data_IF_397403296528
#
_entry.id   IF_397403296528
#
_cell.length_a   1.000
_cell.length_b   1.000
_cell.length_c   1.000
_cell.angle_alpha   90.00
_cell.angle_beta   90.00
_cell.angle_gamma   90.00
#
_symmetry.space_group_name_H-M   'P 1'
#
loop_
_entity.id
_entity.type
_entity.pdbx_description
1 polymer ?
#
# COMPACT_ATOMS: atom_id res chain seq x y z
N UNK A 1 -4.18 -18.43 9.22
CA UNK A 1 -3.47 -16.89 8.94
C UNK A 1 -4.24 -16.66 7.12
N UNK A 2 -4.11 -15.42 6.87
CA UNK A 2 -4.46 -15.13 5.23
C UNK A 2 -4.40 -13.44 4.96
N UNK A 3 -3.58 -13.14 3.46
CA UNK A 3 -3.81 -11.97 3.45
C UNK A 3 -4.57 -11.61 1.86
N UNK A 4 -4.70 -10.70 2.01
CA UNK A 4 -5.67 -10.14 0.91
C UNK A 4 -4.93 -9.14 0.25
N UNK A 5 -4.83 -8.49 -0.92
CA UNK A 5 -4.71 -7.77 -1.69
C UNK A 5 -5.39 -7.19 -3.13
N UNK A 6 -5.50 -5.83 -2.92
CA UNK A 6 -5.82 -5.50 -4.36
C UNK A 6 -5.22 -4.36 -5.05
N UNK A 7 -4.82 -4.04 -6.31
CA UNK A 7 -4.38 -3.48 -7.19
C UNK A 7 -5.29 -2.53 -7.53
N UNK A 8 -6.70 -2.64 -7.17
CA UNK A 8 -7.66 -1.19 -7.52
C UNK A 8 -8.90 -1.62 -8.68
N UNK A 9 -9.83 -0.76 -8.70
CA UNK A 9 -10.95 -1.62 -9.29
C UNK A 9 -10.62 -1.34 -10.65
N UNK A 10 -10.61 -1.65 -11.73
CA UNK A 10 -10.22 -1.16 -12.89
C UNK A 10 -9.12 -2.23 -13.15
N UNK A 11 -8.37 -2.65 -12.52
CA UNK A 11 -7.18 -3.59 -12.60
C UNK A 11 -7.55 -4.38 -13.47
N UNK A 12 -6.18 -5.01 -14.58
CA UNK A 12 -6.31 -6.17 -15.34
C UNK A 12 -5.04 -6.85 -15.41
N UNK A 13 -5.00 -8.43 -15.78
CA UNK A 13 -4.32 -9.19 -15.73
C UNK A 13 -3.11 -8.45 -16.31
N UNK A 14 -2.62 -7.50 -16.90
CA UNK A 14 -1.11 -7.26 -16.92
C UNK A 14 -0.77 -6.45 -15.77
N UNK A 15 -1.27 -6.38 -14.73
CA UNK A 15 -0.79 -5.99 -13.75
C UNK A 15 -0.87 -6.57 -12.36
N UNK A 16 -1.55 -8.23 -12.63
CA UNK A 16 -1.34 -9.33 -11.83
C UNK A 16 -0.38 -9.69 -10.58
N UNK A 17 0.57 -9.71 -11.62
CA UNK A 17 1.63 -10.02 -10.72
C UNK A 17 2.36 -9.27 -10.04
N UNK A 18 2.16 -8.11 -10.14
CA UNK A 18 2.26 -6.65 -8.75
C UNK A 18 1.28 -6.81 -7.15
N UNK A 19 0.20 -7.78 -7.86
CA UNK A 19 -0.29 -7.82 -6.71
C UNK A 19 -0.25 -9.28 -5.96
N UNK A 20 0.41 -9.86 -6.98
CA UNK A 20 0.69 -11.39 -6.25
C UNK A 20 2.21 -11.20 -5.77
N UNK A 21 3.08 -10.34 -5.93
CA UNK A 21 3.94 -10.30 -4.99
C UNK A 21 3.60 -9.67 -3.82
N UNK A 22 3.05 -8.29 -3.77
CA UNK A 22 2.56 -7.82 -2.54
C UNK A 22 1.71 -8.60 -1.81
N UNK A 23 1.06 -9.41 -2.45
CA UNK A 23 0.53 -10.81 -1.29
C UNK A 23 1.48 -11.82 -0.90
N UNK A 24 2.49 -12.26 -1.69
CA UNK A 24 3.77 -13.02 -1.23
C UNK A 24 4.42 -12.50 -0.43
N UNK A 25 5.22 -11.13 -0.18
CA UNK A 25 5.61 -10.05 0.56
C UNK A 25 4.92 -10.25 2.02
N UNK A 26 3.96 -9.77 2.23
CA UNK A 26 2.79 -9.62 2.87
C UNK A 26 2.25 -10.98 3.86
N UNK A 27 2.65 -11.96 3.21
CA UNK A 27 2.67 -13.54 3.69
C UNK A 27 3.96 -13.71 4.69
N UNK A 28 4.86 -13.82 3.69
CA UNK A 28 6.21 -13.78 4.68
C UNK A 28 6.36 -13.46 5.60
N UNK A 29 6.28 -11.50 5.70
CA UNK A 29 6.12 -10.90 6.83
C UNK A 29 5.52 -11.51 8.03
N UNK A 30 3.90 -12.18 7.35
CA UNK A 30 2.80 -12.11 8.34
C UNK A 30 3.70 -13.73 9.38
N UNK A 31 3.96 -14.73 8.51
CA UNK A 31 4.50 -15.75 8.75
C UNK A 31 5.47 -15.89 9.66
N UNK A 32 6.63 -14.73 9.66
CA UNK A 32 7.98 -14.78 10.41
C UNK A 32 7.28 -13.84 11.54
N UNK A 33 6.70 -12.96 11.87
CA UNK A 33 6.34 -12.13 12.86
C UNK A 33 4.70 -12.02 13.34
N UNK A 34 3.70 -12.64 12.76
CA UNK A 34 2.66 -12.90 13.45
C UNK A 34 2.00 -11.77 13.65
N UNK A 35 2.42 -10.56 13.03
CA UNK A 35 2.28 -9.67 12.99
C UNK A 35 1.35 -8.57 11.61
N UNK A 36 -0.02 -8.52 12.09
CA UNK A 36 -0.98 -8.57 10.79
C UNK A 36 -0.89 -6.51 10.22
N UNK A 37 -0.70 -6.23 11.07
CA UNK A 37 -0.28 -4.48 10.38
C UNK A 37 1.28 -4.49 9.31
N UNK A 38 2.32 -5.32 10.23
CA UNK A 38 3.74 -5.02 9.32
C UNK A 38 3.08 -5.90 8.50
N UNK A 39 2.68 -7.12 8.42
CA UNK A 39 2.26 -7.49 6.60
C UNK A 39 1.60 -7.05 6.17
N UNK A 40 0.66 -6.15 6.66
CA UNK A 40 -0.34 -4.90 5.48
C UNK A 40 0.39 -4.37 5.01
N UNK A 41 1.33 -3.37 6.00
CA UNK A 41 2.18 -2.09 5.77
C UNK A 41 3.10 -3.13 4.55
N UNK A 42 3.80 -4.23 4.46
CA UNK A 42 5.06 -4.31 3.51
C UNK A 42 4.12 -4.55 2.23
N UNK A 43 3.04 -5.54 1.96
CA UNK A 43 2.38 -6.08 1.18
C UNK A 43 1.62 -4.13 0.12
N UNK A 44 1.21 -3.61 1.27
CA UNK A 44 1.13 -1.94 0.63
C UNK A 44 2.58 -1.19 0.08
N UNK A 45 3.51 -1.77 0.66
CA UNK A 45 4.75 -0.84 0.12
C UNK A 45 5.18 -1.58 -1.08
N UNK A 46 4.85 -2.46 -1.84
CA UNK A 46 5.32 -3.71 -2.81
C UNK A 46 4.59 -2.91 -3.99
N UNK A 47 3.29 -2.66 -4.01
CA UNK A 47 2.44 -1.42 -4.79
C UNK A 47 2.64 -0.46 -4.82
N UNK A 48 3.02 0.57 -3.31
CA UNK A 48 3.33 1.64 -3.58
C UNK A 48 5.05 2.61 -4.51
N UNK A 49 5.71 1.05 -4.64
CA UNK A 49 7.12 0.83 -5.50
C UNK A 49 6.99 0.62 -6.36
N UNK A 50 5.73 0.03 -6.99
CA UNK A 50 5.02 -0.09 -8.62
C UNK A 50 4.68 0.77 -9.09
N UNK A 51 5.11 1.33 -9.91
CA UNK A 51 4.73 2.49 -10.84
C UNK A 51 3.61 2.06 -12.01
N UNK A 52 3.23 0.73 -11.46
CA UNK A 52 1.88 0.52 -12.22
C UNK A 52 0.95 0.70 -12.05
N UNK A 53 1.05 0.85 -10.08
CA UNK A 53 -0.16 1.32 -9.27
C UNK A 53 -1.01 2.48 -9.08
N UNK A 54 -1.44 2.98 -9.06
CA UNK A 54 -2.21 4.65 -8.58
C UNK A 54 -2.02 4.36 -7.16
N UNK A 55 -0.55 4.30 -6.45
CA UNK A 55 -0.37 4.90 -5.05
C UNK A 55 1.25 5.13 -5.22
N UNK A 56 1.99 5.89 -4.05
CA UNK A 56 3.63 6.01 -3.75
C UNK A 56 4.30 6.52 -5.34
N UNK A 57 4.98 5.88 -5.73
CA UNK A 57 5.56 6.32 -7.13
C UNK A 57 4.90 6.20 -8.12
N UNK A 58 3.67 5.55 -8.60
CA UNK A 58 2.97 5.42 -9.48
C UNK A 58 1.68 6.28 -9.75
N UNK A 59 1.92 7.04 -8.38
CA UNK A 59 0.73 8.27 -8.03
C UNK A 59 0.18 8.96 -9.60
N UNK A 60 -1.17 8.75 -9.85
CA UNK A 60 -1.64 10.05 -11.01
C UNK A 60 -1.40 11.41 -10.35
N UNK A 61 -1.06 11.95 -11.36
CA UNK A 61 -0.87 13.44 -11.44
C UNK A 61 -2.47 14.34 -11.67
N UNK A 62 -2.34 15.16 -10.00
CA UNK A 62 -3.06 16.42 -10.36
C UNK A 62 -3.35 17.24 -11.70
N UNK A 63 -4.30 17.71 -11.76
CA UNK A 63 -4.36 18.90 -12.70
C UNK A 63 -3.07 20.03 -12.75
N UNK A 64 -2.88 20.07 -11.54
CA UNK A 64 -1.69 21.47 -11.10
C UNK A 64 -0.12 21.12 -11.56
N UNK A 65 -0.25 19.00 -11.86
CA UNK A 65 0.75 18.41 -12.22
C UNK A 65 1.56 17.95 -11.37
N UNK A 66 0.85 17.78 -9.87
CA UNK A 66 1.52 17.53 -8.19
C UNK A 66 1.15 16.27 -8.20
N UNK A 67 1.86 15.66 -8.03
CA UNK A 67 1.23 14.03 -7.18
C UNK A 67 0.93 14.62 -5.19
N UNK A 68 -0.23 13.88 -5.46
CA UNK A 68 -0.29 14.42 -3.86
C UNK A 68 -1.40 12.41 -3.18
N UNK A 69 -0.72 11.85 -2.40
CA UNK A 69 -1.02 10.94 -1.67
C UNK A 69 -2.18 10.64 -0.61
N UNK A 70 -2.74 9.66 -0.49
CA UNK A 70 -3.72 9.52 1.02
C UNK A 70 -3.29 8.35 1.29
N UNK A 71 -3.31 7.86 2.52
CA UNK A 71 -3.30 6.36 2.88
C UNK A 71 -3.86 6.40 4.31
N UNK A 72 -3.92 5.07 4.73
CA UNK A 72 -4.36 4.86 6.10
C UNK A 72 -4.35 3.78 6.34
N UNK A 73 -3.75 3.37 7.67
CA UNK A 73 -3.65 1.31 8.14
C UNK A 73 -4.73 1.95 9.78
N UNK A 74 -5.45 0.69 9.63
CA UNK A 74 -6.32 0.64 10.98
C UNK A 74 -5.76 -1.01 11.28
N UNK A 75 -5.87 -0.87 12.93
CA UNK A 75 -5.56 -2.16 14.24
C UNK A 75 -7.01 -2.23 14.53
N UNK A 76 -6.81 -4.28 14.67
CA UNK A 76 -7.90 -4.75 15.56
C UNK A 76 -8.31 -4.36 16.92
N UNK A 77 -7.60 -3.72 17.85
CA UNK A 77 -7.61 -2.10 18.76
C UNK A 77 -8.12 -1.12 18.74
N UNK A 78 -8.90 -1.37 17.73
CA UNK A 78 -9.61 0.18 17.08
C UNK A 78 -8.69 1.36 16.89
N UNK A 79 -7.16 1.47 16.89
CA UNK A 79 -6.55 2.49 16.43
C UNK A 79 -6.44 2.55 14.56
N UNK A 80 -6.26 3.71 14.28
CA UNK A 80 -6.11 4.25 13.00
C UNK A 80 -5.38 5.27 13.02
N UNK A 81 -4.44 5.09 11.48
CA UNK A 81 -3.47 6.28 11.38
C UNK A 81 -3.68 6.46 9.92
N UNK A 82 -3.99 8.04 9.46
CA UNK A 82 -4.11 8.13 8.41
C UNK A 82 -3.06 9.77 7.77
N UNK A 83 -2.62 9.58 6.67
CA UNK A 83 -2.43 10.96 5.60
C UNK A 83 -3.49 11.38 4.84
N UNK A 84 -3.49 12.61 3.97
CA UNK A 84 -4.31 12.99 2.64
C UNK A 84 -3.86 14.31 2.48
N UNK A 85 -3.84 14.22 1.18
CA UNK A 85 -3.17 15.06 0.15
C UNK A 85 -1.41 15.09 0.61
N UNK A 86 -0.59 14.37 1.25
CA UNK A 86 0.79 14.69 1.15
C UNK A 86 1.47 14.54 0.22
N UNK A 87 2.86 15.37 0.58
CA UNK A 87 3.36 15.66 -0.96
C UNK A 87 5.10 14.80 0.14
N UNK A 88 6.02 14.61 -1.25
CA UNK A 88 6.97 14.20 -0.92
C UNK A 88 7.92 13.33 -0.05
N UNK A 89 7.04 12.27 -0.17
CA UNK A 89 7.79 11.36 0.54
C UNK A 89 6.97 9.65 -0.61
N UNK A 90 8.20 8.77 0.05
CA UNK A 90 8.21 7.25 -1.12
C UNK A 90 6.92 6.51 -0.50
N UNK A 91 6.72 6.40 0.87
CA UNK A 91 6.00 5.26 0.45
C UNK A 91 4.52 5.84 1.72
N UNK A 92 3.80 6.10 1.39
CA UNK A 92 2.57 6.92 2.20
C UNK A 92 2.10 6.17 3.53
N UNK A 93 2.27 4.78 2.82
CA UNK A 93 1.42 3.82 4.12
C UNK A 93 2.62 3.98 5.17
N UNK A 94 3.90 4.58 5.92
CA UNK A 94 4.31 4.12 6.51
C UNK A 94 4.32 5.63 6.89
N UNK A 95 3.97 6.44 6.55
CA UNK A 95 3.98 7.02 7.57
C UNK A 95 2.37 7.91 7.63
N UNK A 96 1.22 6.82 7.40
CA UNK A 96 0.31 6.69 8.36
C UNK A 96 -0.17 5.78 9.13
N UNK A 97 1.48 4.98 9.61
CA UNK A 97 1.43 4.57 10.69
C UNK A 97 2.01 4.89 11.91
N UNK A 98 2.39 5.80 11.77
CA UNK A 98 3.10 6.98 12.99
C UNK A 98 2.08 7.73 13.68
#
# INVERSE_FOLDING_TARGET
MKIICHGGAGHTPKVQDGVDKAAEKGWSVLKETDDALEAAIAAVMVMEDDFRFNAGTGSCLREDGSVQNDSSVATSNGRIGAIANLRNFKNPVLIAKE
#
